data_IF_010598432075
#
_entry.id   IF_010598432075
#
_cell.length_a   1.000
_cell.length_b   1.000
_cell.length_c   1.000
_cell.angle_alpha   90.00
_cell.angle_beta   90.00
_cell.angle_gamma   90.00
#
_symmetry.space_group_name_H-M   'P 1'
#
loop_
_entity.id
_entity.type
_entity.pdbx_description
1 polymer ?
#
# COMPACT_ATOMS: atom_id res chain seq x y z
N UNK A 1 44.47 -38.23 -44.42
CA UNK A 1 44.75 -37.57 -45.30
C UNK A 1 44.27 -35.97 -44.47
N UNK A 2 44.69 -35.74 -43.61
CA UNK A 2 45.03 -34.07 -44.01
C UNK A 2 44.26 -33.65 -43.95
N UNK A 3 44.01 -32.13 -43.50
CA UNK A 3 45.06 -31.92 -42.37
C UNK A 3 44.39 -29.85 -42.13
N UNK A 4 44.15 -29.81 -40.64
CA UNK A 4 44.71 -28.73 -40.28
C UNK A 4 43.96 -26.91 -40.63
N UNK A 5 43.54 -26.55 -39.15
CA UNK A 5 43.48 -25.43 -39.54
C UNK A 5 43.13 -24.17 -38.47
N UNK A 6 43.62 -24.26 -37.13
CA UNK A 6 43.36 -23.71 -36.16
C UNK A 6 44.23 -22.54 -36.43
N UNK A 7 43.26 -21.06 -35.37
CA UNK A 7 44.08 -19.79 -35.45
C UNK A 7 43.32 -19.47 -34.21
N UNK A 8 43.58 -18.78 -32.96
CA UNK A 8 43.55 -18.30 -31.42
C UNK A 8 43.32 -16.96 -31.69
N UNK A 9 42.67 -16.28 -30.65
CA UNK A 9 43.38 -14.90 -30.11
C UNK A 9 42.88 -13.80 -31.10
N UNK A 10 42.60 -12.54 -30.41
CA UNK A 10 42.38 -11.93 -29.37
C UNK A 10 41.62 -10.56 -28.60
N UNK A 11 41.56 -11.10 -27.37
CA UNK A 11 40.68 -9.54 -26.63
C UNK A 11 40.65 -8.60 -26.79
N UNK A 12 39.99 -7.95 -27.44
CA UNK A 12 39.99 -6.47 -26.94
C UNK A 12 38.24 -5.83 -26.17
N UNK A 13 38.52 -5.69 -24.75
CA UNK A 13 37.18 -4.82 -24.33
C UNK A 13 36.97 -3.45 -24.62
N UNK A 14 35.61 -3.40 -25.05
CA UNK A 14 35.08 -2.06 -25.61
C UNK A 14 33.69 -1.87 -24.36
N UNK A 15 34.15 -1.68 -23.11
CA UNK A 15 33.58 -1.17 -21.59
C UNK A 15 32.57 0.41 -21.98
N UNK A 16 31.32 -0.13 -22.22
CA UNK A 16 29.87 0.73 -21.55
C UNK A 16 29.66 0.51 -20.85
N UNK A 17 30.54 1.53 -19.86
CA UNK A 17 29.74 1.98 -18.67
C UNK A 17 28.36 2.47 -18.44
N UNK A 18 27.59 2.18 -18.41
CA UNK A 18 26.11 2.47 -18.20
C UNK A 18 26.33 2.46 -16.19
N UNK A 19 26.14 3.79 -15.73
CA UNK A 19 26.53 4.08 -14.41
C UNK A 19 24.91 4.51 -14.06
N UNK A 20 23.94 3.38 -13.52
CA UNK A 20 22.69 3.52 -13.38
C UNK A 20 23.02 4.05 -11.79
N UNK A 21 22.75 5.29 -11.19
CA UNK A 21 23.56 6.24 -10.18
C UNK A 21 21.70 5.40 -9.19
N UNK A 22 21.91 4.54 -8.37
CA UNK A 22 20.92 4.27 -7.37
C UNK A 22 20.72 5.57 -6.19
N UNK A 23 19.47 5.89 -6.45
CA UNK A 23 18.85 7.43 -5.66
C UNK A 23 18.78 6.85 -3.57
N UNK A 24 19.70 7.02 -2.85
CA UNK A 24 20.11 6.80 -1.51
C UNK A 24 21.01 7.44 -1.23
N UNK A 25 21.31 8.70 -0.66
CA UNK A 25 22.31 9.63 0.41
C UNK A 25 24.15 9.44 -0.15
N UNK A 26 24.81 10.33 -1.05
CA UNK A 26 26.06 10.65 -0.57
C UNK A 26 25.77 12.20 -1.04
N UNK A 27 26.26 13.20 -0.14
CA UNK A 27 26.59 14.71 -0.51
C UNK A 27 27.69 14.69 0.20
N UNK A 28 28.71 14.29 -0.19
CA UNK A 28 30.13 14.93 0.10
C UNK A 28 30.67 16.00 -0.41
N UNK A 29 30.55 17.52 0.90
CA UNK A 29 30.92 18.73 0.44
C UNK A 29 32.06 18.78 0.40
N UNK A 30 32.98 18.65 -0.73
CA UNK A 30 34.31 19.53 -0.62
C UNK A 30 34.58 20.74 -0.06
N UNK A 31 35.01 21.31 1.06
CA UNK A 31 35.89 22.46 1.56
C UNK A 31 36.52 22.74 0.88
N UNK A 32 36.69 23.65 0.32
CA UNK A 32 37.45 24.67 -0.23
C UNK A 32 37.47 26.02 0.58
N UNK A 33 38.72 26.72 1.64
CA UNK A 33 38.83 27.44 2.46
C UNK A 33 38.71 28.79 1.27
N UNK A 34 37.62 30.23 1.86
CA UNK A 34 37.69 31.31 1.05
C UNK A 34 38.78 32.78 2.00
N UNK A 35 39.47 32.98 0.52
CA UNK A 35 39.87 33.97 0.34
C UNK A 35 39.77 35.55 0.77
N UNK A 36 39.84 36.10 1.90
CA UNK A 36 39.17 37.41 2.74
C UNK A 36 39.16 38.57 1.56
N UNK A 37 38.29 39.59 1.49
CA UNK A 37 38.02 41.03 1.69
C UNK A 37 36.82 41.10 1.72
N UNK A 38 36.26 41.67 3.22
CA UNK A 38 36.30 43.08 3.55
C UNK A 38 35.17 43.77 3.63
N UNK A 39 34.13 44.48 4.32
CA UNK A 39 33.36 45.48 4.96
C UNK A 39 31.95 44.96 4.85
N UNK A 40 31.79 45.34 6.38
CA UNK A 40 30.61 45.81 6.98
C UNK A 40 29.29 46.47 6.12
N UNK A 41 28.04 45.58 7.01
CA UNK A 41 27.13 46.38 7.76
C UNK A 41 26.39 45.15 8.97
N UNK A 42 26.20 45.60 9.80
CA UNK A 42 25.41 44.98 10.88
C UNK A 42 24.03 45.36 11.03
N UNK A 43 22.63 43.86 10.44
CA UNK A 43 21.90 44.10 10.68
C UNK A 43 21.59 43.08 11.43
N UNK A 44 20.98 42.78 12.72
CA UNK A 44 20.56 42.15 13.87
C UNK A 44 19.35 41.69 12.94
N UNK A 45 19.30 40.17 12.87
CA UNK A 45 18.35 39.18 12.21
C UNK A 45 17.57 38.66 13.50
N UNK A 46 16.75 38.91 13.69
CA UNK A 46 15.69 37.97 14.72
C UNK A 46 15.38 36.90 14.04
N UNK A 47 15.54 36.20 14.93
CA UNK A 47 15.87 34.19 14.27
C UNK A 47 14.17 33.89 14.99
N UNK A 48 12.88 34.49 14.24
CA UNK A 48 12.01 33.97 14.10
C UNK A 48 11.59 32.38 14.00
N UNK A 49 11.50 31.74 14.51
CA UNK A 49 11.32 30.44 14.76
C UNK A 49 9.77 30.44 13.60
N UNK A 50 9.60 30.31 12.31
CA UNK A 50 8.46 30.10 11.99
C UNK A 50 7.40 28.54 12.31
N UNK A 51 6.25 28.40 13.15
CA UNK A 51 5.87 27.20 13.42
C UNK A 51 5.12 26.73 12.36
N UNK A 52 5.42 25.44 12.00
CA UNK A 52 4.77 25.16 10.84
C UNK A 52 3.14 24.55 11.64
N UNK A 53 2.11 25.50 11.60
CA UNK A 53 0.77 25.03 11.99
C UNK A 53 -0.21 25.86 11.19
N UNK A 54 -0.04 25.36 9.78
CA UNK A 54 -1.70 26.10 9.05
C UNK A 54 -1.87 24.65 8.46
N UNK A 55 -3.10 24.06 9.39
CA UNK A 55 -4.05 22.98 9.07
C UNK A 55 -5.15 23.86 8.24
N UNK A 56 -5.06 23.64 6.74
CA UNK A 56 -6.30 24.27 6.51
C UNK A 56 -7.38 23.16 6.56
N UNK A 57 -8.46 24.11 7.75
CA UNK A 57 -9.47 23.70 8.39
C UNK A 57 -10.27 23.34 6.92
N UNK A 58 -10.69 22.05 6.83
CA UNK A 58 -12.30 21.63 6.03
C UNK A 58 -13.25 22.70 6.01
N UNK A 59 -13.95 22.68 5.13
CA UNK A 59 -15.68 23.97 4.80
C UNK A 59 -16.33 22.86 6.01
N UNK A 60 -17.10 23.80 6.68
CA UNK A 60 -18.42 23.57 7.54
C UNK A 60 -19.24 21.90 6.24
N UNK A 61 -19.13 22.42 5.38
CA UNK A 61 -19.85 21.99 4.35
C UNK A 61 -19.70 19.69 4.16
N UNK A 62 -18.05 19.93 3.81
CA UNK A 62 -16.96 18.58 4.05
C UNK A 62 -17.22 18.36 5.19
N UNK A 63 -16.77 19.01 6.08
CA UNK A 63 -16.90 18.08 7.59
C UNK A 63 -18.10 17.32 7.97
N UNK A 64 -19.32 17.90 7.47
CA UNK A 64 -20.38 17.58 7.76
C UNK A 64 -20.95 16.14 6.40
N UNK A 65 -20.18 16.18 5.30
CA UNK A 65 -20.59 15.14 4.61
C UNK A 65 -19.73 14.14 4.43
N UNK A 66 -18.35 14.11 5.14
CA UNK A 66 -17.45 13.10 6.17
C UNK A 66 -18.41 12.30 7.19
N UNK A 67 -18.71 13.51 7.66
CA UNK A 67 -19.25 12.68 9.17
C UNK A 67 -20.64 11.78 8.85
N UNK A 68 -21.26 11.94 7.48
CA UNK A 68 -22.56 11.11 7.11
C UNK A 68 -21.62 9.74 6.87
N UNK A 69 -20.66 10.22 5.78
CA UNK A 69 -19.66 8.96 5.25
C UNK A 69 -19.27 8.06 6.22
N UNK A 70 -18.83 8.53 7.22
CA UNK A 70 -18.12 7.69 8.71
C UNK A 70 -19.33 6.98 8.79
N UNK A 71 -20.60 7.65 8.70
CA UNK A 71 -22.08 6.67 9.79
C UNK A 71 -22.11 5.60 9.12
N UNK A 72 -21.86 5.66 7.67
CA UNK A 72 -22.19 4.45 6.69
C UNK A 72 -21.49 3.01 6.90
N UNK A 73 -20.27 3.23 8.03
CA UNK A 73 -19.26 2.35 8.67
C UNK A 73 -18.45 1.59 7.53
N UNK A 74 -17.60 2.96 6.68
CA UNK A 74 -16.41 2.15 5.66
C UNK A 74 -15.70 1.30 6.68
N UNK A 75 -14.83 0.46 5.93
CA UNK A 75 -14.31 -0.76 6.63
C UNK A 75 -13.11 -0.70 5.44
N UNK A 76 -11.91 -0.87 5.79
CA UNK A 76 -10.80 -1.13 4.88
C UNK A 76 -11.27 -2.91 4.42
N UNK A 77 -11.64 -2.92 3.16
CA UNK A 77 -11.77 -4.54 2.70
C UNK A 77 -10.59 -5.10 2.38
N UNK A 78 -9.98 -3.92 1.21
CA UNK A 78 -9.11 -5.29 0.40
C UNK A 78 -8.01 -4.13 -0.33
N UNK A 79 -6.61 -4.72 -0.48
CA UNK A 79 -5.68 -4.49 -1.28
C UNK A 79 -5.57 -4.93 -2.74
N UNK A 80 -5.49 -3.91 -3.98
CA UNK A 80 -5.59 -4.85 -5.18
C UNK A 80 -4.20 -4.67 -5.75
N UNK A 81 -3.65 -6.21 -6.18
CA UNK A 81 -2.92 -6.30 -7.22
C UNK A 81 -3.09 -6.95 -8.43
N UNK A 82 -2.45 -6.61 -9.37
CA UNK A 82 -2.56 -7.46 -10.72
C UNK A 82 -1.82 -8.23 -10.54
N UNK A 83 -1.96 -10.07 -11.19
CA UNK A 83 -0.77 -10.36 -11.06
C UNK A 83 -1.31 -11.07 -12.60
N UNK A 84 0.32 -11.90 -12.91
CA UNK A 84 0.70 -12.24 -14.18
C UNK A 84 0.46 -13.88 -13.92
N UNK A 85 0.45 -14.86 -13.22
CA UNK A 85 0.24 -15.84 -13.26
C UNK A 85 -0.29 -16.42 -11.83
N UNK A 86 -1.59 -16.83 -11.82
CA UNK A 86 -2.39 -16.85 -10.23
C UNK A 86 -1.50 -18.22 -9.95
N UNK A 87 -1.41 -19.22 -10.20
CA UNK A 87 -0.60 -20.75 -9.96
C UNK A 87 0.46 -20.01 -8.54
N UNK A 88 1.49 -19.27 -9.74
CA UNK A 88 2.66 -18.75 -8.49
C UNK A 88 2.39 -18.08 -7.78
N UNK A 89 1.46 -16.81 -8.09
CA UNK A 89 0.94 -15.65 -6.39
C UNK A 89 0.30 -16.20 -5.66
N UNK A 90 -0.71 -17.53 -5.89
CA UNK A 90 -1.33 -17.88 -4.71
C UNK A 90 -1.16 -18.87 -3.90
N UNK A 91 0.85 -19.53 -4.86
CA UNK A 91 1.32 -20.06 -4.24
C UNK A 91 2.25 -19.94 -3.11
N UNK A 92 2.80 -18.85 -3.50
CA UNK A 92 3.58 -17.95 -2.84
C UNK A 92 2.74 -17.43 -1.80
N UNK A 93 1.44 -16.63 -1.96
CA UNK A 93 0.84 -15.68 -0.73
C UNK A 93 -0.36 -16.69 0.22
N UNK A 94 -0.19 -18.44 -0.44
CA UNK A 94 -0.39 -19.50 0.82
C UNK A 94 0.37 -20.64 1.09
N UNK A 95 1.40 -20.75 0.43
CA UNK A 95 2.39 -21.31 1.31
C UNK A 95 3.42 -20.72 1.99
N UNK A 96 3.59 -19.52 1.16
CA UNK A 96 4.99 -19.05 1.41
C UNK A 96 4.77 -17.98 2.93
N UNK A 97 3.57 -17.13 2.66
CA UNK A 97 3.02 -16.13 3.73
C UNK A 97 1.85 -16.32 4.36
N UNK A 98 1.22 -18.29 4.16
CA UNK A 98 0.62 -18.37 4.80
C UNK A 98 -0.64 -17.74 4.66
N UNK A 99 -1.36 -16.88 3.95
CA UNK A 99 -2.89 -16.49 3.61
C UNK A 99 -3.48 -17.96 3.01
N UNK A 100 -5.29 -17.51 3.64
CA UNK A 100 -5.99 -18.45 3.11
C UNK A 100 -6.66 -17.83 1.84
N UNK A 101 -7.10 -18.97 0.68
CA UNK A 101 -7.52 -18.39 -0.70
C UNK A 101 -8.71 -18.14 0.28
N UNK A 102 -9.32 -17.51 0.09
CA UNK A 102 -10.86 -16.81 0.89
C UNK A 102 -11.86 -16.99 -0.55
N UNK A 103 -11.77 -16.67 -1.43
CA UNK A 103 -12.73 -16.75 -3.09
C UNK A 103 -12.01 -16.25 -4.11
N UNK A 104 -13.04 -16.89 -4.88
CA UNK A 104 -12.55 -16.26 -6.40
C UNK A 104 -14.10 -16.13 -7.11
N UNK A 105 -13.66 -15.37 -8.21
CA UNK A 105 -14.53 -15.26 -9.24
C UNK A 105 -14.22 -15.01 -10.60
N UNK A 106 -14.78 -15.69 -11.43
CA UNK A 106 -14.31 -15.94 -13.48
C UNK A 106 -15.16 -14.79 -13.74
N UNK A 107 -14.40 -14.03 -14.48
CA UNK A 107 -15.44 -13.75 -15.58
C UNK A 107 -15.21 -13.58 -16.89
N UNK A 108 -14.79 -14.78 -17.28
CA UNK A 108 -14.13 -15.00 -19.15
C UNK A 108 -15.41 -14.69 -20.10
N UNK A 109 -16.14 -13.70 -20.06
CA UNK A 109 -16.54 -12.72 -21.09
C UNK A 109 -15.87 -11.30 -20.73
N UNK A 110 -15.07 -11.50 -19.51
CA UNK A 110 -14.43 -9.81 -19.20
C UNK A 110 -13.11 -10.01 -19.32
N UNK A 111 -12.75 -11.47 -19.93
CA UNK A 111 -11.26 -11.78 -19.90
C UNK A 111 -10.37 -11.97 -18.56
N UNK A 112 -11.07 -11.84 -17.62
CA UNK A 112 -10.53 -11.66 -16.10
C UNK A 112 -10.22 -12.48 -14.68
N UNK A 113 -10.04 -12.68 -13.86
CA UNK A 113 -10.37 -13.83 -13.31
C UNK A 113 -9.89 -12.95 -11.31
N UNK A 114 -10.24 -12.92 -10.26
CA UNK A 114 -10.23 -12.84 -8.96
C UNK A 114 -9.84 -13.52 -8.19
N UNK A 115 -8.93 -13.49 -7.00
CA UNK A 115 -8.41 -14.21 -6.15
C UNK A 115 -8.19 -13.53 -4.92
N UNK A 116 -9.20 -13.86 -3.86
CA UNK A 116 -9.15 -13.03 -2.61
C UNK A 116 -8.20 -13.83 -1.48
N UNK A 117 -7.22 -13.62 -0.78
CA UNK A 117 -6.69 -14.15 0.04
C UNK A 117 -6.66 -13.21 1.66
N UNK A 118 -6.79 -13.50 3.10
CA UNK A 118 -7.17 -13.30 3.95
C UNK A 118 -6.17 -14.05 4.92
N UNK A 119 -5.31 -13.38 6.01
CA UNK A 119 -4.49 -13.75 6.87
C UNK A 119 -5.95 -14.17 8.51
N UNK A 120 -5.82 -15.08 8.67
CA UNK A 120 -6.70 -15.88 9.57
C UNK A 120 -5.80 -16.20 11.03
N UNK A 121 -6.63 -16.03 12.50
CA UNK A 121 -5.70 -16.04 13.47
C UNK A 121 -6.13 -17.89 13.64
N UNK A 122 -5.20 -18.97 14.66
CA UNK A 122 -4.78 -20.12 14.58
C UNK A 122 -6.44 -20.52 14.73
N UNK A 123 -6.74 -21.49 14.13
CA UNK A 123 -7.83 -22.44 14.18
C UNK A 123 -9.63 -21.07 13.63
N UNK A 124 -9.78 -20.08 13.71
CA UNK A 124 -10.24 -19.59 12.62
C UNK A 124 -10.57 -19.20 11.44
N UNK A 125 -9.56 -20.19 10.40
CA UNK A 125 -10.06 -20.16 9.23
C UNK A 125 -11.04 -21.08 8.78
N UNK A 126 -11.66 -20.41 8.01
CA UNK A 126 -13.10 -21.02 7.75
C UNK A 126 -12.67 -22.11 6.98
N UNK A 127 -13.86 -22.97 6.77
CA UNK A 127 -14.28 -24.21 6.02
C UNK A 127 -14.64 -23.53 4.75
N UNK A 128 -13.90 -22.78 3.85
CA UNK A 128 -14.93 -22.19 2.15
C UNK A 128 -14.16 -23.16 1.43
N UNK A 129 -15.15 -23.27 0.43
CA UNK A 129 -14.71 -23.55 -1.13
C UNK A 129 -14.38 -22.18 -1.97
N UNK A 130 -13.76 -21.46 -2.63
CA UNK A 130 -13.61 -20.13 -3.10
C UNK A 130 -13.99 -20.71 -4.58
N UNK A 131 -14.98 -19.55 -4.32
CA UNK A 131 -16.92 -19.44 -5.64
C UNK A 131 -17.42 -20.13 -5.27
N UNK A 132 -17.50 -20.79 -3.73
CA UNK A 132 -18.90 -21.19 -3.51
C UNK A 132 -19.65 -19.74 -3.04
N UNK A 133 -21.23 -19.98 -2.94
CA UNK A 133 -22.14 -18.73 -2.37
C UNK A 133 -21.82 -18.20 -1.01
N UNK A 134 -20.87 -19.37 -0.12
CA UNK A 134 -20.65 -19.19 1.53
C UNK A 134 -19.42 -18.68 1.02
N UNK A 135 -18.41 -18.04 0.33
CA UNK A 135 -17.18 -17.99 0.16
C UNK A 135 -17.62 -16.31 -0.48
N UNK A 136 -18.55 -16.39 -0.93
CA UNK A 136 -18.65 -14.95 -1.39
C UNK A 136 -19.42 -14.12 -0.06
N UNK A 137 -20.32 -14.77 0.54
CA UNK A 137 -20.97 -14.06 1.54
C UNK A 137 -20.31 -13.81 2.99
N UNK A 138 -18.92 -14.84 2.98
CA UNK A 138 -17.92 -14.31 3.85
C UNK A 138 -17.04 -13.10 3.55
N UNK A 139 -16.53 -13.24 1.91
CA UNK A 139 -15.85 -11.87 1.51
C UNK A 139 -16.24 -10.06 1.73
N UNK A 140 -17.64 -10.56 1.22
CA UNK A 140 -18.11 -8.77 1.61
C UNK A 140 -19.14 -8.81 2.87
N UNK A 141 -18.93 -9.43 3.88
CA UNK A 141 -18.72 -9.76 5.36
C UNK A 141 -17.91 -9.62 6.78
N UNK A 142 -16.56 -9.78 5.91
CA UNK A 142 -15.23 -10.00 6.86
C UNK A 142 -14.82 -8.38 7.70
N UNK A 143 -15.27 -8.79 8.46
CA UNK A 143 -14.04 -7.95 9.45
C UNK A 143 -12.47 -7.78 8.99
N UNK A 144 -11.89 -8.72 8.41
CA UNK A 144 -10.50 -8.38 7.45
C UNK A 144 -9.94 -7.82 6.39
N UNK A 145 -9.39 -7.45 6.07
CA UNK A 145 -8.42 -6.66 4.77
C UNK A 145 -8.46 -8.14 4.11
N UNK A 146 -8.96 -8.23 2.94
CA UNK A 146 -8.07 -9.63 1.88
C UNK A 146 -7.06 -8.54 1.23
N UNK A 147 -6.25 -9.01 0.51
CA UNK A 147 -5.38 -9.09 -0.45
C UNK A 147 -6.01 -9.42 -1.84
N UNK A 148 -6.72 -8.87 -2.56
CA UNK A 148 -7.01 -9.15 -4.03
C UNK A 148 -6.13 -9.07 -4.98
N UNK A 149 -6.27 -10.15 -5.61
CA UNK A 149 -5.44 -10.38 -7.04
C UNK A 149 -6.24 -10.61 -8.31
N UNK A 150 -6.08 -10.05 -9.14
CA UNK A 150 -6.92 -9.62 -10.26
C UNK A 150 -5.74 -10.32 -11.65
N UNK A 151 -5.92 -11.23 -12.04
CA UNK A 151 -5.50 -11.97 -13.54
C UNK A 151 -6.37 -11.38 -14.58
N UNK A 152 -5.83 -10.92 -15.70
CA UNK A 152 -6.01 -10.59 -16.44
C UNK A 152 -5.56 -11.71 -18.16
N UNK A 153 -6.50 -12.29 -18.26
CA UNK A 153 -6.44 -13.68 -19.18
C UNK A 153 -5.59 -13.37 -20.47
N UNK A 154 -5.59 -11.88 -21.14
CA UNK A 154 -4.70 -11.57 -22.05
C UNK A 154 -3.59 -10.91 -21.46
N UNK A 155 -3.18 -10.31 -20.64
CA UNK A 155 -2.30 -9.98 -20.58
C UNK A 155 -1.14 -10.82 -20.16
N UNK A 156 -0.62 -12.40 -20.31
CA UNK A 156 0.01 -13.66 -20.15
C UNK A 156 0.90 -13.13 -20.79
N UNK A 157 1.93 -12.57 -20.51
CA UNK A 157 3.55 -12.09 -20.55
C UNK A 157 3.93 -10.44 -20.67
N UNK A 158 2.85 -9.76 -20.12
CA UNK A 158 3.07 -8.77 -19.59
C UNK A 158 3.68 -8.11 -18.01
N UNK A 159 4.87 -7.78 -18.03
CA UNK A 159 5.46 -7.06 -16.79
C UNK A 159 4.77 -6.42 -15.66
N UNK A 160 3.82 -6.47 -14.88
CA UNK A 160 2.87 -5.99 -14.05
C UNK A 160 4.06 -4.53 -13.53
N UNK A 161 3.74 -3.28 -13.46
CA UNK A 161 4.64 -2.05 -12.74
C UNK A 161 4.79 -2.36 -10.99
N UNK A 162 5.68 -2.82 -10.88
CA UNK A 162 5.41 -3.39 -9.31
C UNK A 162 5.46 -2.13 -8.35
N UNK A 163 5.70 -0.84 -8.68
CA UNK A 163 5.93 0.30 -7.98
C UNK A 163 7.36 0.90 -7.69
N UNK A 164 7.64 1.79 -6.81
CA UNK A 164 8.89 2.16 -6.10
C UNK A 164 10.59 2.65 -7.15
N UNK A 165 9.74 2.94 -8.62
CA UNK A 165 10.12 3.86 -9.32
C UNK A 165 10.35 5.13 -8.68
N UNK A 166 10.67 6.26 -9.54
CA UNK A 166 10.47 7.26 -9.75
C UNK A 166 9.37 7.98 -10.00
N UNK A 167 8.69 8.30 -9.42
CA UNK A 167 6.90 9.50 -9.25
C UNK A 167 5.78 8.35 -9.09
N UNK A 168 6.41 6.75 -8.93
CA UNK A 168 5.50 6.05 -8.85
C UNK A 168 4.50 6.13 -7.07
N UNK A 169 3.38 6.14 -6.85
CA UNK A 169 2.77 6.00 -6.05
C UNK A 169 2.48 4.76 -4.73
N UNK A 170 2.44 3.70 -5.79
CA UNK A 170 2.15 2.55 -4.50
C UNK A 170 3.77 2.59 -3.94
N UNK A 171 3.64 2.05 -2.81
CA UNK A 171 5.21 1.50 -2.04
C UNK A 171 5.07 -0.45 -2.25
N UNK A 172 4.69 -0.96 -1.34
CA UNK A 172 4.49 -2.55 -0.76
C UNK A 172 3.11 -2.72 -0.13
N UNK A 173 2.92 -3.64 0.46
CA UNK A 173 2.48 -4.76 0.86
C UNK A 173 3.37 -5.39 2.47
N UNK A 174 3.00 -5.34 3.51
CA UNK A 174 3.85 -5.70 4.25
C UNK A 174 3.23 -6.69 5.26
N UNK A 175 4.17 -7.59 5.77
CA UNK A 175 3.77 -9.12 6.74
C UNK A 175 4.13 -8.56 8.06
N UNK A 176 3.90 -8.74 9.29
CA UNK A 176 4.43 -8.45 10.42
C UNK A 176 4.99 -10.33 10.63
N UNK A 177 5.70 -10.58 11.00
CA UNK A 177 6.48 -11.88 11.67
C UNK A 177 7.12 -11.38 13.46
N UNK A 178 7.36 -13.02 14.00
CA UNK A 178 7.81 -12.97 15.16
C UNK A 178 9.40 -12.38 15.31
N UNK A 179 9.59 -13.09 14.03
CA UNK A 179 11.67 -13.53 14.20
C UNK A 179 11.87 -12.88 12.59
N UNK A 180 12.14 -12.08 12.38
CA UNK A 180 12.28 -11.16 10.48
C UNK A 180 13.38 -12.15 10.14
N UNK A 181 14.77 -12.75 11.20
CA UNK A 181 15.94 -13.12 10.41
C UNK A 181 15.63 -14.83 10.01
N UNK A 182 14.83 -15.53 11.09
CA UNK A 182 14.81 -16.70 10.91
C UNK A 182 13.55 -17.01 9.92
N UNK A 183 12.85 -16.20 10.01
CA UNK A 183 11.64 -16.04 9.07
C UNK A 183 12.43 -15.36 7.47
N UNK A 184 12.91 -14.50 7.30
CA UNK A 184 13.75 -14.47 5.91
C UNK A 184 14.56 -15.74 5.02
N UNK A 185 15.76 -16.05 6.06
CA UNK A 185 15.94 -17.80 6.21
C UNK A 185 15.59 -18.67 5.47
N UNK A 186 14.13 -18.68 5.98
CA UNK A 186 13.25 -19.69 5.89
C UNK A 186 12.89 -19.72 4.19
N UNK A 187 12.40 -18.39 3.96
CA UNK A 187 11.91 -17.70 2.76
C UNK A 187 13.09 -18.05 1.64
N UNK A 188 14.53 -17.45 1.81
CA UNK A 188 15.47 -17.61 1.05
C UNK A 188 15.97 -19.35 0.62
N UNK A 189 16.02 -19.90 2.08
CA UNK A 189 15.97 -21.65 1.37
C UNK A 189 14.44 -21.97 0.31
N UNK A 190 13.40 -21.21 0.27
CA UNK A 190 12.03 -21.76 -0.41
C UNK A 190 12.01 -20.75 -1.88
N UNK A 191 13.33 -20.24 -2.15
CA UNK A 191 14.13 -19.37 -3.24
C UNK A 191 13.25 -18.74 -3.45
N UNK A 192 12.56 -17.53 -2.43
CA UNK A 192 12.25 -16.12 -2.25
C UNK A 192 13.28 -15.12 -2.61
N UNK A 193 13.52 -14.52 -3.17
CA UNK A 193 14.34 -13.47 -3.44
C UNK A 193 14.02 -11.94 -2.77
N UNK A 194 15.22 -11.09 -2.89
CA UNK A 194 15.17 -10.31 -1.47
C UNK A 194 15.68 -9.02 -2.64
N UNK A 195 14.94 -7.59 -2.11
CA UNK A 195 15.32 -6.31 -2.45
C UNK A 195 16.18 -6.17 -1.31
N UNK A 196 16.22 -6.60 -0.22
CA UNK A 196 17.21 -6.09 0.63
C UNK A 196 16.64 -6.98 1.88
N UNK A 197 17.71 -7.64 2.12
CA UNK A 197 17.47 -8.32 3.49
C UNK A 197 17.92 -7.89 4.98
N UNK A 198 17.46 -8.46 6.34
CA UNK A 198 17.29 -7.55 7.35
C UNK A 198 18.75 -7.46 7.88
N UNK A 199 19.93 -7.65 7.52
CA UNK A 199 20.89 -7.41 8.07
C UNK A 199 21.75 -6.36 6.82
N UNK A 200 21.05 -5.70 5.95
CA UNK A 200 21.87 -4.84 5.16
C UNK A 200 21.26 -3.54 5.06
N UNK A 201 22.10 -2.75 4.33
CA UNK A 201 21.81 -1.21 4.60
C UNK A 201 22.00 -0.69 6.27
N UNK A 202 21.18 0.54 6.20
CA UNK A 202 21.31 1.57 7.53
C UNK A 202 20.36 1.00 8.42
N UNK A 203 19.08 0.06 7.44
CA UNK A 203 18.16 -0.06 8.71
C UNK A 203 18.10 -1.19 8.80
N UNK A 204 18.21 -2.04 9.95
CA UNK A 204 18.30 -3.46 10.63
C UNK A 204 16.85 -3.89 10.71
N UNK A 205 16.90 -4.87 11.12
CA UNK A 205 15.57 -5.67 11.39
C UNK A 205 14.63 -5.74 10.73
N UNK A 206 14.85 -4.94 9.07
CA UNK A 206 13.30 -5.59 8.58
C UNK A 206 13.72 -6.03 7.02
N UNK A 207 12.90 -6.71 6.32
CA UNK A 207 13.44 -7.00 4.81
C UNK A 207 12.39 -6.60 3.70
N UNK A 208 12.65 -6.47 2.65
CA UNK A 208 11.62 -6.77 1.51
C UNK A 208 12.28 -7.45 0.76
N UNK A 209 10.87 -8.54 0.79
CA UNK A 209 10.93 -9.50 -0.52
C UNK A 209 10.35 -9.03 -1.79
N UNK A 210 10.80 -9.91 -2.62
CA UNK A 210 10.15 -10.13 -3.98
C UNK A 210 8.79 -10.97 -3.94
N UNK A 211 7.15 -10.42 -3.92
CA UNK A 211 6.57 -11.55 -5.31
C UNK A 211 6.79 -11.94 -6.04
N UNK A 212 6.24 -13.05 -6.77
CA UNK A 212 6.05 -13.36 -8.12
C UNK A 212 6.36 -12.40 -9.31
N UNK A 213 5.56 -11.01 -9.16
CA UNK A 213 5.24 -10.23 -10.44
C UNK A 213 6.49 -9.25 -9.79
N UNK A 214 7.51 -9.11 -8.65
CA UNK A 214 8.49 -8.30 -8.46
C UNK A 214 7.71 -6.93 -7.39
N UNK A 215 6.11 -7.12 -6.57
CA UNK A 215 5.98 -6.43 -6.26
C UNK A 215 6.84 -6.36 -4.50
N UNK A 216 6.87 -5.34 -3.90
CA UNK A 216 7.99 -5.47 -2.89
C UNK A 216 6.81 -5.90 -1.50
N UNK A 217 7.60 -6.92 -0.78
CA UNK A 217 6.50 -7.57 0.25
C UNK A 217 8.00 -7.01 1.55
N UNK A 218 7.06 -6.30 2.58
CA UNK A 218 7.81 -6.02 3.92
C UNK A 218 7.67 -6.79 4.48
N UNK A 219 8.93 -6.93 5.26
CA UNK A 219 9.07 -8.27 6.50
C UNK A 219 9.31 -7.61 7.64
N UNK A 220 8.42 -7.47 8.64
CA UNK A 220 8.51 -6.58 9.31
C UNK A 220 8.39 -7.11 11.12
N UNK A 221 9.23 -7.06 12.23
CA UNK A 221 8.38 -7.40 13.48
C UNK A 221 7.12 -7.18 13.96
N UNK A 222 6.85 -8.33 14.45
CA UNK A 222 5.35 -8.06 14.95
C UNK A 222 5.99 -7.52 16.66
N UNK A 223 4.61 -6.90 17.12
CA UNK A 223 5.34 -6.54 18.33
C UNK A 223 4.76 -7.43 19.69
N UNK A 224 5.86 -7.71 20.71
CA UNK A 224 5.96 -8.60 21.34
C UNK A 224 4.31 -8.75 22.85
N UNK A 225 3.71 -7.50 22.23
CA UNK A 225 2.13 -7.55 23.19
C UNK A 225 1.21 -7.96 21.92
N UNK A 226 1.62 -8.73 20.54
CA UNK A 226 0.88 -9.32 20.00
C UNK A 226 0.21 -10.77 20.22
N UNK A 227 -1.04 -11.30 19.98
CA UNK A 227 -1.15 -12.25 20.48
C UNK A 227 -1.42 -13.53 19.30
N UNK A 228 -1.02 -13.14 17.93
CA UNK A 228 -1.54 -13.50 16.80
C UNK A 228 0.01 -14.88 17.04
N UNK A 229 -0.90 -15.97 16.32
CA UNK A 229 0.40 -17.20 16.49
C UNK A 229 0.66 -17.60 15.32
N UNK A 230 -0.29 -17.05 13.88
CA UNK A 230 0.53 -17.23 12.86
C UNK A 230 1.88 -16.41 12.40
N UNK A 231 2.78 -17.13 11.82
CA UNK A 231 4.12 -16.86 11.35
C UNK A 231 4.22 -15.05 11.20
N UNK A 232 3.13 -15.48 9.93
CA UNK A 232 2.76 -13.87 9.33
C UNK A 232 1.35 -13.69 9.52
N UNK A 233 0.97 -12.14 9.01
CA UNK A 233 -0.07 -12.00 8.80
C UNK A 233 -0.28 -10.57 7.79
N UNK A 234 -1.10 -10.12 6.74
CA UNK A 234 -0.68 -9.20 6.63
C UNK A 234 -1.11 -7.91 7.01
N UNK A 235 -0.07 -6.60 7.30
CA UNK A 235 0.17 -5.63 8.25
C UNK A 235 0.11 -4.32 7.66
N UNK A 236 0.42 -4.13 6.47
CA UNK A 236 0.18 -2.85 5.68
C UNK A 236 0.02 -2.91 4.43
N UNK A 237 -0.36 -1.89 4.09
CA UNK A 237 -0.46 -1.58 2.37
C UNK A 237 0.23 0.22 2.47
N UNK A 238 1.29 0.53 1.40
CA UNK A 238 1.71 1.52 1.32
C UNK A 238 1.59 2.26 0.48
N UNK A 239 0.95 3.62 0.40
CA UNK A 239 0.91 4.18 -1.07
C UNK A 239 1.51 5.82 -0.52
N UNK A 240 2.04 6.07 -1.45
CA UNK A 240 2.39 7.66 -1.30
C UNK A 240 1.40 8.67 -1.75
N UNK A 241 1.57 9.72 -0.68
CA UNK A 241 0.35 10.71 -1.07
C UNK A 241 0.80 12.03 -1.28
N UNK A 242 0.84 13.25 -1.66
CA UNK A 242 1.06 14.65 -2.03
C UNK A 242 0.95 15.39 -0.81
N UNK A 243 -0.02 15.05 -0.10
CA UNK A 243 -0.47 16.44 1.07
C UNK A 243 -1.17 15.93 1.74
N UNK A 244 -0.76 15.41 3.39
CA UNK A 244 -1.35 14.88 3.99
C UNK A 244 -2.60 15.38 4.78
N UNK A 245 -2.49 17.23 4.65
CA UNK A 245 -4.01 17.40 4.95
C UNK A 245 -4.83 17.38 3.91
N UNK A 246 -4.94 16.82 3.02
CA UNK A 246 -5.80 16.31 1.92
C UNK A 246 -6.43 14.91 1.97
N UNK A 247 -5.39 14.05 1.98
CA UNK A 247 -5.28 12.91 2.51
C UNK A 247 -5.59 12.23 3.62
N UNK A 248 -5.21 12.42 4.80
CA UNK A 248 -6.15 12.15 6.14
C UNK A 248 -6.87 12.57 6.65
N UNK A 249 -7.57 14.03 6.20
CA UNK A 249 -9.28 13.64 6.34
C UNK A 249 -10.26 12.84 5.45
N UNK A 250 -9.88 12.52 4.20
CA UNK A 250 -10.54 11.89 3.14
C UNK A 250 -10.41 10.00 4.01
N UNK A 251 -9.42 9.78 4.74
CA UNK A 251 -9.60 8.41 5.15
C UNK A 251 -10.05 8.24 6.00
N UNK A 252 -9.37 9.34 7.22
CA UNK A 252 -10.04 9.03 8.98
C UNK A 252 -11.40 9.92 9.08
N UNK A 253 -11.33 10.91 8.71
CA UNK A 253 -13.35 11.56 8.71
C UNK A 253 -13.92 10.86 7.75
N UNK A 254 -13.91 10.90 6.45
CA UNK A 254 -14.40 10.11 5.13
C UNK A 254 -15.04 8.90 5.79
N UNK A 255 -13.77 8.34 5.35
CA UNK A 255 -13.72 6.41 4.97
C UNK A 255 -13.42 5.59 6.92
N UNK A 256 -13.48 6.98 7.99
CA UNK A 256 -13.76 6.24 9.65
C UNK A 256 -12.36 5.72 9.74
N UNK A 257 -11.39 5.87 9.08
CA UNK A 257 -9.97 5.31 9.69
C UNK A 257 -9.36 5.96 10.86
N UNK A 258 -8.91 4.93 11.67
CA UNK A 258 -8.23 5.78 12.86
C UNK A 258 -6.75 5.81 12.38
N UNK A 259 -6.02 7.42 12.77
CA UNK A 259 -4.70 7.49 12.91
C UNK A 259 -4.20 7.10 14.09
N UNK A 260 -3.02 5.73 14.22
CA UNK A 260 -2.77 5.09 15.27
C UNK A 260 -1.30 5.05 15.16
N UNK A 261 -0.62 5.77 14.40
CA UNK A 261 0.58 6.32 14.22
C UNK A 261 1.24 7.18 13.35
N UNK A 262 1.98 8.22 13.83
CA UNK A 262 2.68 9.02 12.62
C UNK A 262 4.47 8.97 13.17
N UNK A 263 5.34 8.88 12.35
CA UNK A 263 7.04 8.85 12.06
C UNK A 263 7.11 9.79 11.27
N UNK A 264 7.76 10.73 11.46
CA UNK A 264 8.59 12.14 10.92
C UNK A 264 9.91 12.02 10.78
N UNK A 265 10.64 12.34 9.65
CA UNK A 265 11.84 11.91 9.58
C UNK A 265 12.69 12.96 8.39
N UNK A 266 12.39 14.21 8.95
CA UNK A 266 12.38 15.41 8.60
C UNK A 266 13.75 15.59 7.55
N UNK A 267 14.69 15.07 8.28
CA UNK A 267 16.45 15.05 7.91
C UNK A 267 16.38 13.96 6.69
N UNK A 268 15.42 12.98 6.68
CA UNK A 268 15.24 12.44 5.04
C UNK A 268 14.00 12.91 4.54
N UNK A 269 13.20 14.07 4.51
CA UNK A 269 12.11 14.35 4.30
C UNK A 269 11.50 13.81 3.71
N UNK A 270 10.79 12.87 4.48
CA UNK A 270 9.36 12.04 4.63
C UNK A 270 8.59 11.98 5.83
N UNK A 271 7.16 11.71 6.37
CA UNK A 271 6.94 11.07 6.78
C UNK A 271 6.15 10.47 6.64
N UNK A 272 5.33 9.28 7.35
CA UNK A 272 4.51 8.43 7.40
C UNK A 272 3.40 8.16 8.42
N UNK A 273 1.95 7.96 7.57
CA UNK A 273 1.30 7.90 8.77
C UNK A 273 0.30 6.65 8.23
N UNK A 274 -0.45 5.81 9.61
CA UNK A 274 -0.72 4.78 9.40
C UNK A 274 -2.23 4.70 10.83
N UNK A 275 -3.30 4.46 9.50
CA UNK A 275 -4.51 4.70 9.83
C UNK A 275 -5.25 3.07 9.31
N UNK A 276 -5.77 2.75 10.34
CA UNK A 276 -6.38 1.66 10.91
C UNK A 276 -8.10 1.47 10.92
N UNK A 277 -8.55 0.55 10.28
CA UNK A 277 -9.98 0.50 10.25
C UNK A 277 -10.34 -0.12 12.02
N UNK A 278 -10.61 0.32 13.06
CA UNK A 278 -11.05 -0.41 13.69
C UNK A 278 -12.17 -1.62 14.16
N UNK A 279 -11.94 -2.43 14.40
CA UNK A 279 -13.34 -3.49 14.95
C UNK A 279 -14.44 -2.49 15.30
N UNK A 280 -15.94 -2.54 14.89
CA UNK A 280 -16.95 -1.86 15.88
C UNK A 280 -16.62 -2.46 17.30
N UNK A 281 -16.92 -1.25 17.98
CA UNK A 281 -16.98 -0.87 19.47
C UNK A 281 -15.33 -0.80 20.43
N UNK A 282 -14.82 -1.59 19.39
CA UNK A 282 -13.48 -0.95 19.78
C UNK A 282 -13.39 0.34 19.89
N UNK A 283 -12.56 1.28 21.26
CA UNK A 283 -12.21 2.29 21.01
C UNK A 283 -10.81 2.80 20.62
N UNK A 284 -10.55 3.51 19.82
CA UNK A 284 -9.27 4.57 19.46
C UNK A 284 -8.24 4.30 20.66
N UNK A 285 -7.17 4.07 19.72
CA UNK A 285 -5.75 3.96 20.49
C UNK A 285 -6.14 5.24 21.88
N UNK A 286 -5.16 4.99 22.66
CA UNK A 286 -5.20 6.38 23.88
C UNK A 286 -3.37 6.53 23.86
N UNK A 287 -3.22 6.35 23.05
CA UNK A 287 -1.32 6.70 22.90
C UNK A 287 -1.37 7.58 22.13
N UNK A 288 -0.35 8.65 22.16
CA UNK A 288 -0.12 9.93 21.29
C UNK A 288 0.36 8.89 19.77
N UNK A 289 -0.56 9.62 18.47
CA UNK A 289 -0.06 8.82 17.57
C UNK A 289 2.02 8.89 17.14
N UNK A 290 2.17 9.70 17.77
CA UNK A 290 3.57 10.76 17.36
C UNK A 290 4.40 10.21 18.96
N UNK A 291 3.97 9.16 19.71
CA UNK A 291 4.45 8.67 20.59
C UNK A 291 5.04 7.03 19.84
N UNK A 292 6.66 7.27 19.65
CA UNK A 292 7.10 6.24 18.84
C UNK A 292 7.39 4.68 18.78
N UNK A 293 7.51 4.44 20.41
CA UNK A 293 7.39 3.04 21.14
C UNK A 293 5.99 2.97 21.40
N UNK A 294 5.14 3.36 21.28
CA UNK A 294 3.68 2.86 21.85
C UNK A 294 2.85 3.09 20.71
N UNK A 295 3.03 3.67 20.08
CA UNK A 295 2.58 3.67 18.57
C UNK A 295 2.82 2.75 17.61
N UNK A 296 4.24 2.10 17.50
CA UNK A 296 5.03 1.16 16.86
C UNK A 296 4.55 -0.14 17.69
N UNK A 297 4.27 0.06 18.76
CA UNK A 297 4.37 -1.60 19.70
C UNK A 297 2.29 -2.13 18.84
N UNK A 298 1.48 -0.94 19.02
CA UNK A 298 -0.07 -0.73 18.89
C UNK A 298 0.04 -1.63 17.47
N UNK A 299 0.65 -0.59 16.20
CA UNK A 299 0.78 -1.22 14.82
C UNK A 299 1.01 -2.58 14.70
N UNK A 300 2.30 -2.90 15.85
CA UNK A 300 2.83 -4.17 15.32
C UNK A 300 2.21 -5.54 16.05
N UNK A 301 1.14 -5.40 16.64
CA UNK A 301 0.22 -5.95 17.51
C UNK A 301 -1.13 -6.15 16.71
N UNK A 302 -1.39 -5.28 15.67
CA UNK A 302 -3.00 -5.26 15.02
C UNK A 302 -2.97 -6.77 13.90
N UNK A 303 -3.94 -7.50 14.42
CA UNK A 303 -3.92 -8.47 12.99
C UNK A 303 -4.80 -7.99 11.72
N UNK A 304 -5.31 -6.87 11.45
CA UNK A 304 -5.43 -6.71 10.23
C UNK A 304 -4.74 -5.38 9.83
N UNK A 305 -4.38 -5.38 8.74
CA UNK A 305 -3.19 -4.24 8.13
C UNK A 305 -4.04 -2.89 8.69
N UNK A 306 -2.62 -1.88 8.51
CA UNK A 306 -2.81 -0.18 8.53
C UNK A 306 -2.75 -0.03 6.75
N UNK A 307 -3.21 1.32 6.20
CA UNK A 307 -2.98 1.71 5.43
C UNK A 307 -2.01 2.82 5.73
N UNK A 308 -0.88 2.66 5.50
CA UNK A 308 0.51 3.50 5.32
C UNK A 308 0.60 4.46 4.09
N UNK A 309 0.26 6.12 4.74
CA UNK A 309 0.74 6.79 3.81
C UNK A 309 2.09 7.26 3.94
N UNK A 310 2.99 7.44 2.82
CA UNK A 310 3.89 8.25 2.91
C UNK A 310 3.80 9.42 2.18
N UNK A 311 4.45 10.55 2.96
CA UNK A 311 4.50 11.70 2.37
C UNK A 311 5.93 12.03 2.15
N UNK A 312 6.48 12.69 0.89
CA UNK A 312 7.59 13.21 0.57
C UNK A 312 7.75 14.98 0.79
N UNK A 313 8.29 15.06 1.91
CA UNK A 313 7.81 16.60 1.86
C UNK A 313 8.37 17.66 1.23
N UNK A 314 7.89 18.37 0.65
CA UNK A 314 7.94 19.47 -0.31
C UNK A 314 6.35 18.98 -1.43
N UNK A 315 6.66 18.27 -1.74
CA UNK A 315 5.09 17.31 -2.60
C UNK A 315 4.15 18.46 -2.46
N UNK A 316 3.54 18.39 -1.64
CA UNK A 316 2.08 19.16 -1.76
C UNK A 316 2.17 20.90 -1.61
N UNK A 317 4.00 21.16 -2.24
CA UNK A 317 3.53 22.16 -2.78
C UNK A 317 3.96 22.60 -4.18
N UNK A 318 3.83 21.64 -4.76
CA UNK A 318 4.50 21.94 -6.38
C UNK A 318 2.84 21.29 -6.77
N UNK A 319 2.24 22.51 -7.60
CA UNK A 319 0.76 22.09 -8.19
C UNK A 319 0.38 21.08 -9.16
N UNK A 320 1.73 20.62 -9.63
CA UNK A 320 2.32 20.22 -10.92
C UNK A 320 2.39 18.63 -10.34
N UNK A 321 3.20 18.64 -9.61
CA UNK A 321 2.95 17.20 -8.87
C UNK A 321 2.10 16.07 -8.76
N UNK A 322 2.42 14.81 -9.43
CA UNK A 322 1.31 13.92 -9.01
C UNK A 322 1.70 12.83 -8.75
N UNK A 323 1.82 11.60 -7.76
CA UNK A 323 1.89 10.10 -8.27
C UNK A 323 1.50 9.57 -9.03
N UNK A 324 1.94 8.46 -9.31
CA UNK A 324 1.64 7.26 -10.36
C UNK A 324 0.46 6.66 -9.66
N UNK A 325 -0.93 6.42 -10.02
CA UNK A 325 -1.58 5.56 -8.87
C UNK A 325 -1.44 4.13 -9.27
N UNK A 326 -0.88 3.25 -10.05
CA UNK A 326 -0.84 2.19 -10.81
C UNK A 326 -1.79 1.82 -11.58
N UNK A 327 -2.08 2.47 -12.07
CA UNK A 327 -3.49 2.51 -13.48
C UNK A 327 -3.26 3.15 -14.64
N UNK A 328 -2.03 3.98 -15.05
CA UNK A 328 -1.82 4.87 -15.96
C UNK A 328 -1.22 3.77 -17.06
N UNK A 329 -1.20 3.86 -17.97
CA UNK A 329 -0.64 2.68 -19.46
C UNK A 329 0.70 3.10 -18.84
N UNK A 330 1.59 1.42 -19.20
CA UNK A 330 3.08 1.27 -18.72
C UNK A 330 3.26 1.39 -17.21
N UNK A 331 2.19 1.50 -16.49
CA UNK A 331 2.41 1.76 -14.97
C UNK A 331 1.31 1.12 -14.01
N UNK A 332 0.57 0.35 -15.24
CA UNK A 332 -0.54 -0.75 -14.39
C UNK A 332 0.19 -1.74 -13.57
N UNK A 333 -0.04 -1.84 -12.67
CA UNK A 333 0.06 -2.80 -11.07
C UNK A 333 -0.56 -3.00 -10.10
N UNK A 334 -0.52 -1.71 -9.17
CA UNK A 334 -1.57 -1.37 -8.25
C UNK A 334 -2.96 -1.35 -8.77
N UNK A 335 -3.94 -1.56 -8.28
CA UNK A 335 -5.26 -1.18 -8.89
C UNK A 335 -5.74 -0.71 -7.92
N UNK A 336 -6.49 -0.78 -6.93
CA UNK A 336 -6.78 0.05 -5.99
C UNK A 336 -6.74 -0.51 -4.54
N UNK A 337 -7.49 0.31 -3.63
CA UNK A 337 -7.97 -0.35 -2.35
C UNK A 337 -9.38 0.00 -2.06
N UNK A 338 -10.49 -0.80 -1.36
CA UNK A 338 -11.96 -1.25 -1.64
C UNK A 338 -12.24 -0.95 0.22
N UNK A 339 -13.38 -0.50 0.16
CA UNK A 339 -14.54 -0.35 1.81
C UNK A 339 -15.09 -1.26 1.57
N UNK A 340 -15.91 -1.32 2.84
CA UNK A 340 -17.22 -1.77 2.90
C UNK A 340 -18.34 -0.86 2.86
N UNK A 341 -18.98 -0.57 3.02
CA UNK A 341 -20.25 0.39 3.18
C UNK A 341 -21.72 -0.23 3.40
N UNK A 342 -22.73 0.77 4.86
CA UNK A 342 -23.59 -0.14 4.85
C UNK A 342 -24.45 0.21 3.53
N UNK A 343 -24.20 1.49 2.25
CA UNK A 343 -24.97 1.93 1.81
C UNK A 343 -23.93 2.52 0.32
N UNK A 344 -24.28 1.83 -0.92
CA UNK A 344 -23.59 2.78 -1.44
C UNK A 344 -23.62 3.76 -2.48
N UNK A 345 -24.94 4.34 -2.50
CA UNK A 345 -25.39 5.45 -3.10
C UNK A 345 -25.01 6.67 -2.26
N UNK A 346 -25.28 6.46 -1.39
CA UNK A 346 -25.91 7.09 0.17
C UNK A 346 -24.11 7.50 -0.01
N UNK A 347 -23.38 6.82 0.22
CA UNK A 347 -21.63 6.83 0.89
C UNK A 347 -21.25 7.96 -0.91
N UNK A 348 -21.37 7.60 -1.59
CA UNK A 348 -21.46 8.14 -3.32
C UNK A 348 -21.66 9.66 -2.68
N UNK A 349 -23.36 9.78 -2.61
CA UNK A 349 -23.15 11.44 -2.38
C UNK A 349 -22.59 11.97 -1.18
N UNK A 350 -22.30 11.22 -0.01
CA UNK A 350 -21.39 11.79 0.63
C UNK A 350 -19.80 12.20 0.18
N UNK A 351 -19.31 11.54 -0.63
CA UNK A 351 -18.22 11.52 -1.17
C UNK A 351 -18.09 13.17 -2.28
N UNK A 352 -18.85 12.97 -2.93
CA UNK A 352 -19.55 14.34 -3.56
C UNK A 352 -19.30 15.60 -3.08
N UNK A 353 -20.39 15.44 -2.11
CA UNK A 353 -20.32 16.65 -1.28
C UNK A 353 -19.36 16.79 -0.23
N UNK A 354 -18.96 16.01 0.15
CA UNK A 354 -17.77 16.17 0.98
C UNK A 354 -16.47 17.38 -0.18
N UNK A 355 -16.51 17.21 -1.57
CA UNK A 355 -15.70 17.61 -2.74
C UNK A 355 -14.82 16.71 -3.09
N UNK A 356 -15.17 15.28 -3.51
CA UNK A 356 -14.34 14.01 -3.63
C UNK A 356 -15.06 13.72 -4.89
N UNK A 357 -14.18 12.86 -6.01
CA UNK A 357 -14.62 12.68 -7.47
C UNK A 357 -14.62 10.98 -7.33
N UNK A 358 -15.59 10.76 -8.01
CA UNK A 358 -16.19 9.34 -8.76
C UNK A 358 -15.67 9.08 -10.02
N UNK A 359 -15.31 8.18 -9.91
CA UNK A 359 -14.46 7.26 -11.18
C UNK A 359 -15.26 6.41 -11.79
N UNK A 360 -16.06 5.88 -11.02
CA UNK A 360 -17.51 5.04 -11.40
C UNK A 360 -18.82 5.01 -10.52
N UNK A 361 -19.53 5.99 -10.95
CA UNK A 361 -21.11 5.38 -10.18
C UNK A 361 -21.55 3.98 -10.10
N UNK A 362 -22.25 3.38 -9.20
CA UNK A 362 -23.03 2.08 -8.93
C UNK A 362 -23.69 1.52 -10.10
N UNK A 363 -24.49 2.49 -10.78
CA UNK A 363 -25.30 2.24 -12.55
C UNK A 363 -24.48 2.19 -13.54
N UNK A 364 -22.91 2.46 -13.46
CA UNK A 364 -22.03 2.67 -14.36
C UNK A 364 -21.28 1.05 -14.79
N UNK A 365 -21.04 1.26 -16.21
CA UNK A 365 -20.37 0.04 -17.09
C UNK A 365 -21.21 -0.92 -16.79
N UNK A 366 -19.85 -2.35 -16.83
CA UNK A 366 -20.68 -3.78 -16.81
C UNK A 366 -21.36 -4.50 -15.77
N UNK A 367 -20.08 -3.94 -14.16
CA UNK A 367 -20.23 -4.70 -13.21
C UNK A 367 -21.10 -3.65 -12.35
N UNK A 368 -22.37 -3.64 -12.16
CA UNK A 368 -23.29 -2.61 -11.62
C UNK A 368 -23.52 -2.94 -9.91
N UNK A 369 -23.81 -1.72 -9.35
CA UNK A 369 -23.79 -1.72 -7.49
C UNK A 369 -22.45 -1.47 -6.75
N UNK A 370 -21.59 -1.74 -7.32
CA UNK A 370 -20.24 -0.85 -6.83
C UNK A 370 -20.03 0.20 -7.37
N UNK A 371 -19.18 1.29 -6.52
CA UNK A 371 -18.58 2.29 -7.16
C UNK A 371 -17.37 2.32 -6.73
N UNK A 372 -16.42 3.42 -8.02
CA UNK A 372 -15.21 3.53 -7.43
C UNK A 372 -14.97 5.19 -7.38
N UNK A 373 -14.83 5.60 -6.55
CA UNK A 373 -13.89 7.11 -5.65
C UNK A 373 -12.76 7.18 -6.46
N UNK A 374 -11.99 8.11 -6.13
CA UNK A 374 -10.99 8.56 -6.49
C UNK A 374 -10.22 9.33 -5.40
N UNK A 375 -9.38 9.16 -4.46
CA UNK A 375 -8.78 9.63 -3.18
C UNK A 375 -8.39 10.74 -3.69
N UNK A 376 -7.71 12.18 -2.75
CA UNK A 376 -7.34 13.06 -3.15
C UNK A 376 -5.65 12.77 -4.17
N UNK A 377 -5.15 12.09 -4.32
CA UNK A 377 -4.15 11.51 -5.06
C UNK A 377 -4.47 10.61 -6.32
N UNK A 378 -5.51 10.80 -6.37
CA UNK A 378 -6.05 10.05 -7.78
C UNK A 378 -6.03 8.38 -7.73
N UNK A 379 -6.14 7.82 -6.13
CA UNK A 379 -6.01 6.28 -6.46
C UNK A 379 -7.60 6.17 -6.73
N UNK A 380 -8.01 5.06 -6.87
CA UNK A 380 -9.21 4.06 -7.30
C UNK A 380 -9.46 3.43 -5.63
N UNK A 381 -10.31 3.65 -5.07
CA UNK A 381 -10.76 3.52 -3.71
C UNK A 381 -12.43 2.83 -4.34
N UNK A 382 -12.15 1.81 -4.49
CA UNK A 382 -13.47 0.98 -4.10
C UNK A 382 -14.62 0.62 -3.52
N UNK A 383 -15.62 1.10 -3.39
CA UNK A 383 -17.02 0.88 -2.61
C UNK A 383 -18.00 0.24 -2.82
N UNK A 384 -18.05 -0.78 -1.82
CA UNK A 384 -18.76 -1.63 -1.63
C UNK A 384 -19.98 -2.36 -1.18
N UNK A 385 -21.58 -2.28 -1.00
CA UNK A 385 -21.89 -2.32 0.16
C UNK A 385 -21.39 -3.89 0.71
N UNK A 386 -21.32 -3.39 2.29
CA UNK A 386 -21.39 -4.83 3.43
C UNK A 386 -22.55 -5.60 3.18
N UNK A 387 -22.17 -6.77 3.13
CA UNK A 387 -22.80 -8.43 3.13
C UNK A 387 -22.78 -8.40 1.77
N UNK A 388 -22.29 -8.07 0.49
CA UNK A 388 -22.64 -8.09 -0.83
C UNK A 388 -24.19 -7.54 -0.91
N UNK A 389 -24.90 -8.45 -2.45
CA UNK A 389 -26.02 -8.31 -2.59
C UNK A 389 -27.15 -9.53 -2.59
N UNK A 390 -27.72 -9.65 -2.31
CA UNK A 390 -28.33 -11.21 -2.04
C UNK A 390 -28.14 -11.59 -3.24
N UNK A 391 -28.61 -13.15 -3.11
CA UNK A 391 -28.25 -14.37 -4.71
C UNK A 391 -28.94 -13.98 -5.42
N UNK A 392 -29.89 -13.03 -5.60
CA UNK A 392 -30.59 -12.18 -7.17
C UNK A 392 -29.93 -11.25 -7.48
N UNK A 393 -28.76 -10.50 -6.94
CA UNK A 393 -28.01 -9.46 -7.96
C UNK A 393 -26.56 -9.51 -7.17
N UNK A 394 -25.00 -9.72 -8.00
CA UNK A 394 -24.05 -9.92 -7.38
C UNK A 394 -23.38 -8.68 -8.56
N UNK A 395 -22.55 -7.79 -7.99
CA UNK A 395 -21.78 -6.73 -8.53
C UNK A 395 -20.82 -7.72 -9.32
N UNK A 396 -20.62 -8.83 -8.64
CA UNK A 396 -19.45 -9.68 -9.62
C UNK A 396 -19.77 -11.16 -10.01
N UNK A 397 -20.84 -11.34 -9.96
CA UNK A 397 -21.42 -12.87 -10.76
C UNK A 397 -21.69 -12.09 -12.05
#
# INVERSE_FOLDING_TARGET
>A
MRAIGSATASCTAVGSYFKIRSCCFQSSVVVRPPSRASHSHRRRLSTTVMSASQSQSLSSSSAEAYARLSQLRPSFQQTMLRIKNPTASLKFYTEVMGMTHVDTYDFNDMGFSLYFLQSFDEGAKPALEPGSVDAHKHLWSTQGTVLELTHNHEDSGEVYHAGNEEGDGFGHIAFNCDDVYASCKRLEEQGVTFKKKPDEGRMKGLAFAYDPDGYWVEIVPRSDKSEIKQEFNLSQTMMRIKDPARSLPFYRDGMGMTLVRESHYPEANFSNYFLATLPPGTPPPTHDPQDRDASKGYVGALHGPVLELTHNHGTENDPDFKHKNGNEQGKRGFGHIGFLVDDVDEACAAIEAAGGELAKRPEGGKMQGLAFALDPDGYMVEIVKRGGYGDAFQPYK
#
